data_IF_479013280680
#
_entry.id   IF_479013280680
#
_cell.length_a   1.000
_cell.length_b   1.000
_cell.length_c   1.000
_cell.angle_alpha   90.00
_cell.angle_beta   90.00
_cell.angle_gamma   90.00
#
_symmetry.space_group_name_H-M   'P 1'
#
loop_
_entity.id
_entity.type
_entity.pdbx_description
1 polymer ?
#
# COMPACT_ATOMS: atom_id res chain seq x y z
N UNK A 1 -85.99 9.26 -5.85
CA UNK A 1 -85.14 10.42 -6.17
C UNK A 1 -83.73 10.12 -5.68
N UNK A 2 -83.20 9.74 -7.01
CA UNK A 2 -83.07 10.31 -8.56
C UNK A 2 -82.64 11.52 -8.42
N UNK A 3 -81.26 11.96 -9.18
CA UNK A 3 -80.33 12.55 -9.30
C UNK A 3 -79.25 13.15 -8.88
N UNK A 4 -77.90 13.03 -9.30
CA UNK A 4 -77.57 13.91 -10.63
C UNK A 4 -75.81 13.11 -10.73
N UNK A 5 -75.90 12.51 -11.87
CA UNK A 5 -74.49 12.30 -12.68
C UNK A 5 -74.23 13.97 -13.35
N UNK A 6 -73.16 14.23 -13.69
CA UNK A 6 -72.21 14.73 -14.67
C UNK A 6 -70.74 14.49 -14.16
N UNK A 7 -70.76 14.08 -14.56
CA UNK A 7 -69.05 14.22 -16.13
C UNK A 7 -68.99 15.44 -17.12
N UNK A 8 -67.63 15.46 -16.22
CA UNK A 8 -66.87 16.70 -16.74
C UNK A 8 -66.25 15.52 -17.83
N UNK A 9 -66.22 16.21 -18.91
CA UNK A 9 -65.50 15.74 -20.58
C UNK A 9 -64.45 16.52 -20.86
N UNK A 10 -63.80 15.23 -21.80
CA UNK A 10 -61.92 16.16 -22.34
C UNK A 10 -62.19 17.20 -22.81
N UNK A 11 -61.36 17.74 -23.34
CA UNK A 11 -60.84 17.65 -24.89
C UNK A 11 -59.35 17.57 -25.23
N UNK A 12 -59.04 16.61 -26.26
CA UNK A 12 -58.52 15.97 -27.10
C UNK A 12 -57.54 17.27 -28.04
N UNK A 13 -56.27 17.32 -27.78
CA UNK A 13 -55.74 18.49 -28.78
C UNK A 13 -54.22 17.49 -29.37
N UNK A 14 -54.40 16.46 -30.51
CA UNK A 14 -54.11 16.78 -31.63
C UNK A 14 -52.43 17.57 -32.12
N UNK A 15 -51.53 16.73 -32.51
CA UNK A 15 -50.17 17.04 -32.28
C UNK A 15 -50.11 17.96 -33.54
N UNK A 16 -48.38 17.77 -33.36
CA UNK A 16 -48.36 18.49 -34.59
C UNK A 16 -46.06 18.08 -34.53
N UNK A 17 -46.13 17.15 -35.19
CA UNK A 17 -44.49 17.20 -35.95
C UNK A 17 -43.91 18.42 -36.19
N UNK A 18 -42.68 18.74 -36.18
CA UNK A 18 -41.54 18.87 -36.59
C UNK A 18 -40.46 19.26 -35.85
N UNK A 19 -38.93 19.93 -36.83
CA UNK A 19 -38.41 19.06 -37.70
C UNK A 19 -36.88 18.47 -37.01
N UNK A 20 -36.18 17.85 -37.71
CA UNK A 20 -34.83 16.84 -37.72
C UNK A 20 -34.36 17.97 -38.17
N UNK A 21 -33.00 17.94 -36.78
CA UNK A 21 -31.72 18.65 -37.38
C UNK A 21 -31.50 18.69 -38.61
N UNK A 22 -31.00 19.51 -40.07
CA UNK A 22 -30.26 19.15 -41.05
C UNK A 22 -28.39 18.51 -40.42
N UNK A 23 -28.13 17.84 -41.08
CA UNK A 23 -26.86 17.45 -41.35
C UNK A 23 -26.05 18.51 -42.00
N UNK A 24 -24.94 19.32 -41.13
CA UNK A 24 -23.98 20.02 -42.28
C UNK A 24 -23.08 18.88 -42.59
N UNK A 25 -22.93 18.84 -43.74
CA UNK A 25 -21.62 18.02 -44.24
C UNK A 25 -20.62 18.70 -44.57
N UNK A 26 -19.81 18.70 -44.21
CA UNK A 26 -18.23 19.34 -44.99
C UNK A 26 -17.29 17.88 -44.53
N UNK A 27 -16.62 17.94 -45.82
CA UNK A 27 -15.95 17.04 -46.42
C UNK A 27 -14.61 16.99 -45.37
N UNK A 28 -13.94 16.02 -45.05
CA UNK A 28 -11.95 15.61 -45.05
C UNK A 28 -12.29 13.92 -45.61
N UNK A 29 -12.08 14.10 -47.53
CA UNK A 29 -11.15 13.33 -47.85
C UNK A 29 -10.63 11.94 -47.43
N UNK A 30 -11.63 11.17 -47.93
CA UNK A 30 -11.09 9.39 -47.94
C UNK A 30 -10.22 9.61 -49.22
N UNK A 31 -8.97 8.87 -48.81
CA UNK A 31 -7.95 8.43 -50.10
C UNK A 31 -8.28 7.01 -49.92
N UNK A 32 -8.07 6.30 -51.45
CA UNK A 32 -8.70 5.02 -51.76
C UNK A 32 -7.61 4.03 -51.32
N UNK A 33 -7.97 2.85 -51.56
CA UNK A 33 -7.94 1.70 -52.21
C UNK A 33 -7.87 0.36 -50.94
N UNK A 34 -9.04 0.04 -51.85
CA UNK A 34 -9.58 -1.26 -52.50
C UNK A 34 -9.11 -2.74 -52.46
N UNK A 35 -10.01 -2.80 -51.48
CA UNK A 35 -9.97 -4.57 -51.14
C UNK A 35 -9.41 -5.54 -52.42
N UNK A 36 -8.53 -6.59 -51.84
CA UNK A 36 -8.79 -8.04 -52.69
C UNK A 36 -8.70 -9.20 -51.43
N UNK A 37 -10.09 -9.55 -51.62
CA UNK A 37 -9.97 -11.00 -51.52
C UNK A 37 -9.00 -11.94 -52.34
N UNK A 38 -8.36 -12.72 -51.42
CA UNK A 38 -7.94 -13.63 -51.73
C UNK A 38 -7.58 -15.01 -51.47
N UNK A 39 -7.78 -15.94 -51.71
CA UNK A 39 -8.01 -17.39 -51.34
C UNK A 39 -6.33 -18.06 -51.82
N UNK A 40 -6.03 -18.70 -50.68
CA UNK A 40 -4.43 -19.77 -51.02
C UNK A 40 -3.26 -19.19 -50.79
N UNK A 41 -2.34 -19.58 -49.66
CA UNK A 41 -1.85 -20.95 -49.62
C UNK A 41 -2.01 -21.29 -48.19
N UNK A 42 -2.04 -22.33 -47.74
CA UNK A 42 -1.53 -23.13 -46.68
C UNK A 42 -0.14 -23.49 -47.02
N UNK A 43 0.67 -23.02 -46.61
CA UNK A 43 2.16 -22.73 -46.69
C UNK A 43 2.96 -23.08 -45.14
N UNK A 44 3.25 -24.61 -44.91
CA UNK A 44 4.10 -25.65 -44.43
C UNK A 44 4.76 -24.37 -43.30
N UNK A 45 4.78 -24.85 -42.04
CA UNK A 45 5.22 -24.03 -40.36
C UNK A 45 7.14 -24.40 -40.83
N UNK A 46 7.31 -25.27 -41.51
CA UNK A 46 9.19 -25.75 -41.48
C UNK A 46 9.49 -24.53 -42.11
N UNK A 47 9.82 -23.23 -42.33
CA UNK A 47 10.70 -22.55 -42.91
C UNK A 47 11.02 -21.30 -42.59
N UNK A 48 10.87 -21.09 -40.99
CA UNK A 48 11.00 -20.00 -40.77
C UNK A 48 12.55 -19.90 -40.78
N UNK A 49 13.27 -18.87 -41.64
CA UNK A 49 14.72 -18.57 -41.23
C UNK A 49 15.05 -18.16 -40.01
N UNK A 50 15.53 -18.40 -39.09
CA UNK A 50 16.08 -18.36 -37.20
C UNK A 50 16.74 -16.97 -37.51
N UNK A 51 16.00 -15.77 -38.24
CA UNK A 51 17.14 -14.63 -38.01
C UNK A 51 17.32 -14.37 -36.49
N UNK A 52 18.62 -14.30 -35.74
CA UNK A 52 19.36 -14.25 -34.93
C UNK A 52 19.22 -12.43 -34.48
N UNK A 53 18.25 -12.17 -34.23
CA UNK A 53 17.89 -11.07 -33.88
C UNK A 53 18.92 -11.07 -32.46
N UNK A 54 19.64 -10.26 -32.07
CA UNK A 54 20.71 -9.67 -31.25
C UNK A 54 19.96 -9.43 -29.82
N UNK A 55 19.22 -9.86 -29.24
CA UNK A 55 18.66 -9.91 -27.93
C UNK A 55 19.86 -9.08 -27.69
N UNK A 56 19.90 -7.63 -27.11
CA UNK A 56 20.49 -7.06 -26.69
C UNK A 56 19.80 -6.87 -25.04
N UNK A 57 20.50 -8.06 -24.31
CA UNK A 57 20.03 -8.48 -22.94
C UNK A 57 20.56 -6.42 -22.14
N UNK A 58 19.27 -6.47 -21.96
CA UNK A 58 19.06 -4.82 -20.95
C UNK A 58 20.17 -5.22 -19.70
N UNK A 59 21.16 -5.40 -19.40
CA UNK A 59 22.20 -4.99 -18.53
C UNK A 59 22.67 -6.53 -17.98
N UNK A 60 23.49 -6.51 -18.76
CA UNK A 60 24.50 -8.34 -17.85
C UNK A 60 23.96 -8.34 -16.17
N UNK A 61 23.41 -8.74 -15.54
CA UNK A 61 22.95 -9.20 -14.21
C UNK A 61 23.92 -8.07 -13.52
N UNK A 62 23.11 -7.11 -12.88
CA UNK A 62 23.54 -6.51 -11.53
C UNK A 62 24.51 -7.05 -10.69
N UNK A 63 25.55 -6.88 -10.90
CA UNK A 63 26.60 -7.72 -9.97
C UNK A 63 25.61 -7.92 -8.57
N UNK A 64 24.95 -8.83 -8.11
CA UNK A 64 25.01 -8.96 -6.84
C UNK A 64 25.98 -9.57 -6.17
N UNK A 65 26.32 -8.41 -5.31
CA UNK A 65 27.40 -8.21 -4.52
C UNK A 65 27.86 -9.87 -3.89
N UNK A 66 28.43 -10.52 -3.96
CA UNK A 66 28.17 -11.66 -3.02
C UNK A 66 27.87 -11.91 -1.59
N UNK A 67 26.41 -12.15 -1.05
CA UNK A 67 26.48 -12.29 0.28
C UNK A 67 27.26 -12.37 0.89
N UNK A 68 28.38 -11.41 1.37
CA UNK A 68 28.94 -11.98 2.32
C UNK A 68 28.38 -12.10 3.83
N UNK A 69 28.59 -14.10 3.64
CA UNK A 69 27.86 -14.92 5.09
C UNK A 69 28.49 -14.25 6.38
N UNK A 70 28.37 -12.79 6.22
CA UNK A 70 28.84 -12.19 7.63
C UNK A 70 28.53 -13.67 8.63
N UNK A 71 29.69 -14.78 8.77
CA UNK A 71 28.99 -15.21 10.56
C UNK A 71 28.99 -14.22 11.30
N UNK A 72 27.99 -13.43 11.54
CA UNK A 72 28.09 -12.88 12.84
C UNK A 72 28.88 -13.22 13.96
N UNK A 73 29.28 -13.38 14.24
CA UNK A 73 30.22 -13.30 15.60
C UNK A 73 29.24 -13.07 16.58
N UNK A 74 28.60 -14.11 17.66
CA UNK A 74 27.63 -13.71 18.35
C UNK A 74 27.79 -12.35 19.31
N UNK A 75 27.08 -11.25 19.37
CA UNK A 75 27.99 -10.74 20.30
C UNK A 75 28.01 -10.69 21.68
N UNK A 76 29.06 -10.46 21.65
CA UNK A 76 30.12 -10.58 23.52
C UNK A 76 28.91 -9.96 24.54
N UNK A 77 28.76 -8.53 23.61
CA UNK A 77 28.42 -7.86 24.84
C UNK A 77 26.67 -7.94 25.07
N UNK A 78 26.19 -8.59 24.96
CA UNK A 78 25.08 -9.05 26.07
C UNK A 78 25.43 -8.96 27.47
N UNK A 79 25.16 -8.09 27.96
CA UNK A 79 25.76 -7.67 29.62
C UNK A 79 24.95 -8.91 30.50
N UNK A 80 25.76 -9.17 31.16
CA UNK A 80 25.92 -10.74 32.08
C UNK A 80 24.48 -9.82 32.92
N UNK A 81 22.85 -9.98 32.89
CA UNK A 81 22.22 -10.17 34.09
C UNK A 81 22.71 -11.64 34.47
N UNK A 82 23.13 -11.69 36.32
CA UNK A 82 22.98 -13.08 36.74
C UNK A 82 21.47 -13.56 36.60
N UNK A 83 20.77 -13.78 35.70
CA UNK A 83 19.96 -14.67 35.60
C UNK A 83 20.62 -16.32 36.18
N UNK A 84 20.75 -16.63 37.35
CA UNK A 84 20.95 -18.13 38.01
C UNK A 84 20.66 -19.21 36.84
N UNK A 85 21.92 -19.45 36.02
CA UNK A 85 21.66 -20.52 35.25
C UNK A 85 21.47 -21.66 36.03
N UNK A 86 20.22 -22.43 36.42
CA UNK A 86 19.95 -23.45 36.74
C UNK A 86 20.50 -24.92 35.67
N UNK A 87 21.75 -25.18 35.51
CA UNK A 87 22.57 -25.97 35.14
C UNK A 87 21.70 -27.47 35.73
N UNK A 88 20.28 -27.52 34.90
CA UNK A 88 19.84 -28.92 34.94
C UNK A 88 20.47 -29.12 33.95
N UNK A 89 21.15 -30.42 34.26
CA UNK A 89 21.90 -31.46 33.12
C UNK A 89 20.53 -32.32 32.40
N UNK A 90 20.00 -31.83 31.74
CA UNK A 90 19.49 -32.64 30.17
C UNK A 90 20.39 -32.58 29.39
N UNK A 91 21.53 -33.47 29.37
CA UNK A 91 22.53 -33.64 28.78
C UNK A 91 22.47 -34.03 27.16
N UNK A 92 22.97 -33.19 26.13
CA UNK A 92 23.26 -33.28 24.99
C UNK A 92 24.36 -33.59 24.90
N UNK A 93 24.94 -34.42 25.11
CA UNK A 93 26.45 -35.67 25.22
C UNK A 93 27.25 -34.38 24.19
N UNK A 94 28.04 -33.64 23.97
CA UNK A 94 28.65 -33.27 23.16
C UNK A 94 29.71 -34.41 22.27
N UNK A 95 29.61 -35.39 22.56
CA UNK A 95 30.02 -36.70 21.52
C UNK A 95 29.07 -37.37 20.86
N UNK A 96 27.73 -37.01 20.99
CA UNK A 96 26.40 -37.53 20.13
C UNK A 96 27.01 -37.13 18.35
N UNK A 97 26.98 -36.23 18.28
CA UNK A 97 27.23 -35.78 16.76
C UNK A 97 28.86 -36.89 15.64
N UNK A 98 29.52 -37.40 16.60
CA UNK A 98 30.80 -38.05 16.28
C UNK A 98 29.84 -39.29 16.84
N UNK A 99 29.29 -39.93 17.16
CA UNK A 99 28.82 -41.38 17.39
C UNK A 99 28.26 -41.79 16.33
N UNK A 100 26.76 -40.69 15.91
CA UNK A 100 26.08 -41.14 14.67
C UNK A 100 26.02 -39.59 13.66
N UNK A 101 27.52 -39.49 13.05
CA UNK A 101 27.22 -38.80 11.88
C UNK A 101 26.30 -38.39 11.16
N UNK A 102 25.82 -39.41 10.51
CA UNK A 102 24.77 -40.06 9.47
C UNK A 102 23.19 -39.28 10.28
N UNK A 103 23.23 -39.46 11.54
CA UNK A 103 21.94 -39.03 12.21
C UNK A 103 21.80 -37.40 12.05
N UNK A 104 23.28 -36.77 12.49
CA UNK A 104 23.29 -35.07 12.58
C UNK A 104 23.25 -34.87 11.37
N UNK A 105 24.12 -35.74 10.14
CA UNK A 105 23.80 -34.98 8.46
C UNK A 105 22.45 -35.33 8.19
N UNK A 106 21.38 -36.01 8.70
CA UNK A 106 20.23 -35.93 8.19
C UNK A 106 18.95 -35.02 9.00
N UNK A 107 19.43 -34.88 10.41
CA UNK A 107 18.56 -33.98 10.60
C UNK A 107 18.96 -32.22 10.18
N UNK A 108 20.62 -32.01 10.25
CA UNK A 108 20.71 -30.92 9.60
C UNK A 108 20.12 -30.50 8.08
N UNK A 109 19.94 -31.80 7.08
CA UNK A 109 19.24 -31.40 5.76
C UNK A 109 18.10 -31.54 5.77
N UNK A 110 17.17 -31.87 6.86
CA UNK A 110 16.17 -32.08 7.31
C UNK A 110 15.29 -30.25 7.56
N UNK A 111 15.98 -29.62 8.22
CA UNK A 111 16.22 -28.77 9.07
C UNK A 111 16.07 -27.63 7.65
N UNK A 112 17.43 -27.64 6.88
CA UNK A 112 17.98 -27.11 5.51
C UNK A 112 16.62 -27.27 4.84
N UNK A 113 15.89 -28.38 4.63
CA UNK A 113 14.46 -28.76 3.86
C UNK A 113 13.58 -27.60 4.45
N UNK A 114 12.90 -28.10 5.20
CA UNK A 114 12.36 -27.21 6.52
C UNK A 114 11.94 -25.88 6.35
N UNK A 115 13.67 -25.06 6.17
CA UNK A 115 13.90 -23.35 5.93
C UNK A 115 13.33 -22.91 4.61
N UNK A 116 13.89 -23.96 4.13
CA UNK A 116 14.01 -24.01 2.49
C UNK A 116 11.87 -23.73 1.73
N UNK A 117 11.17 -24.67 2.68
CA UNK A 117 9.72 -24.69 2.46
C UNK A 117 9.71 -23.75 3.35
N UNK A 118 9.79 -23.08 4.08
CA UNK A 118 8.99 -21.91 4.40
C UNK A 118 9.42 -20.41 3.69
N UNK A 119 10.45 -20.34 3.12
CA UNK A 119 10.45 -19.55 2.46
C UNK A 119 9.99 -19.35 1.21
N UNK A 120 10.03 -20.51 0.99
CA UNK A 120 9.12 -21.09 -0.64
C UNK A 120 7.67 -21.01 -0.36
N UNK A 121 7.09 -20.85 0.79
CA UNK A 121 5.23 -20.72 0.96
C UNK A 121 5.23 -19.60 1.35
N UNK A 122 6.48 -18.59 2.07
CA UNK A 122 6.39 -16.94 2.43
C UNK A 122 6.13 -16.16 0.92
N UNK A 123 7.53 -16.69 0.34
CA UNK A 123 6.83 -16.15 -1.26
C UNK A 123 5.72 -16.44 -2.00
N UNK A 124 5.15 -18.01 -2.19
CA UNK A 124 4.03 -18.14 -2.90
C UNK A 124 3.00 -17.07 -2.14
N UNK A 125 3.07 -17.06 -0.98
CA UNK A 125 1.76 -16.46 -0.08
C UNK A 125 2.04 -14.79 -0.52
N UNK A 126 3.10 -14.09 -0.70
CA UNK A 126 3.59 -12.88 -0.98
C UNK A 126 2.94 -12.21 -2.78
N UNK A 127 3.46 -13.40 -3.20
CA UNK A 127 3.04 -13.80 -4.88
C UNK A 127 1.90 -13.78 -5.21
N UNK A 128 0.53 -14.75 -4.79
CA UNK A 128 -0.23 -15.47 -5.55
C UNK A 128 -1.46 -14.92 -4.54
N UNK A 129 -1.25 -14.49 -3.03
CA UNK A 129 -1.92 -14.56 -2.13
C UNK A 129 -1.64 -12.76 -1.46
N UNK A 130 -2.39 -12.01 -2.40
CA UNK A 130 -2.49 -10.67 -2.05
C UNK A 130 -3.22 -10.10 -1.28
N UNK A 131 -3.45 -9.65 0.16
CA UNK A 131 -4.27 -9.40 0.74
C UNK A 131 -4.32 -7.75 -0.04
N UNK A 132 -6.13 -7.69 0.07
CA UNK A 132 -6.13 -6.32 -0.53
C UNK A 132 -5.94 -5.28 0.39
N UNK A 133 -5.39 -4.25 -0.40
CA UNK A 133 -4.61 -3.16 0.27
C UNK A 133 -5.80 -2.17 1.55
N UNK A 134 -5.71 -2.21 2.52
CA UNK A 134 -6.54 -1.19 3.34
C UNK A 134 -7.10 0.17 2.94
N UNK A 135 -7.93 0.87 3.31
CA UNK A 135 -7.91 2.13 2.03
C UNK A 135 -7.53 2.83 3.21
N UNK A 136 -6.68 3.84 3.26
CA UNK A 136 -6.87 5.08 3.37
C UNK A 136 -7.94 6.38 3.39
N UNK A 137 -8.39 6.33 4.66
CA UNK A 137 -9.18 6.71 5.41
C UNK A 137 -9.19 7.91 6.07
N UNK A 138 -7.80 7.85 6.77
CA UNK A 138 -7.23 9.08 7.75
C UNK A 138 -6.77 9.97 7.00
N UNK A 139 -6.92 11.21 7.73
CA UNK A 139 -6.59 12.66 7.04
C UNK A 139 -5.23 12.96 7.59
N UNK A 140 -4.35 13.37 7.19
CA UNK A 140 -2.72 14.00 7.45
C UNK A 140 -2.49 14.20 8.93
N UNK A 141 -3.11 15.13 9.83
CA UNK A 141 -3.41 15.57 10.87
C UNK A 141 -3.85 14.09 11.82
N UNK A 142 -4.48 13.29 11.56
CA UNK A 142 -5.13 11.94 12.76
C UNK A 142 -3.95 11.22 12.48
N UNK A 143 -3.36 10.96 11.59
CA UNK A 143 -1.79 9.91 11.52
C UNK A 143 -0.78 10.66 12.41
N UNK A 144 -0.85 12.32 12.20
CA UNK A 144 -0.08 12.70 13.49
C UNK A 144 -0.12 12.79 14.64
N UNK A 145 -1.51 12.73 15.12
CA UNK A 145 -2.23 12.27 16.42
C UNK A 145 -1.72 11.18 16.73
N UNK A 146 -2.35 10.29 15.81
CA UNK A 146 -1.48 8.67 15.95
C UNK A 146 -0.43 8.19 16.81
N UNK A 147 0.89 8.72 15.83
CA UNK A 147 2.33 8.79 16.37
C UNK A 147 2.45 9.64 17.66
N UNK A 148 1.73 10.87 17.72
CA UNK A 148 1.79 11.73 18.64
C UNK A 148 1.31 10.84 20.26
N UNK A 149 0.44 10.40 20.16
CA UNK A 149 -0.15 9.26 21.50
C UNK A 149 1.24 7.87 21.61
N UNK A 150 1.49 7.24 20.61
CA UNK A 150 1.84 6.58 21.26
C UNK A 150 3.20 6.72 21.37
N UNK A 151 3.90 7.95 20.28
CA UNK A 151 5.14 9.18 21.79
C UNK A 151 5.04 9.41 22.75
N UNK A 152 3.85 9.19 23.78
CA UNK A 152 3.40 9.73 24.76
C UNK A 152 3.87 8.11 25.38
N UNK A 153 2.50 7.46 25.13
CA UNK A 153 2.65 6.09 25.93
C UNK A 153 2.10 5.03 25.19
N UNK A 154 3.12 4.40 24.78
CA UNK A 154 3.32 2.97 23.70
C UNK A 154 2.60 2.35 24.61
N UNK A 155 2.45 2.22 25.77
CA UNK A 155 2.37 0.62 26.67
C UNK A 155 0.22 1.24 26.51
N UNK A 156 -0.13 2.02 26.14
CA UNK A 156 -1.55 2.22 26.71
C UNK A 156 -1.72 2.36 24.56
N UNK A 157 -1.50 3.21 24.07
CA UNK A 157 -1.72 3.44 22.82
C UNK A 157 -1.08 2.25 22.14
N UNK A 158 -1.94 0.67 22.10
CA UNK A 158 -1.61 -0.41 21.50
C UNK A 158 -2.37 -0.32 20.11
N UNK A 159 -1.82 -1.01 19.00
CA UNK A 159 -2.47 -0.82 17.87
C UNK A 159 -3.70 -1.43 17.69
N UNK A 160 -4.72 -2.04 19.23
CA UNK A 160 -6.20 -2.53 19.16
C UNK A 160 -6.55 -1.12 19.90
N UNK A 161 -6.04 -0.27 20.59
CA UNK A 161 -6.72 1.06 21.54
C UNK A 161 -6.74 1.62 20.14
N UNK A 162 -5.62 1.69 19.37
CA UNK A 162 -5.75 2.82 17.72
C UNK A 162 -6.99 2.30 17.09
N UNK A 163 -7.45 1.21 17.16
CA UNK A 163 -8.22 0.34 15.99
C UNK A 163 -9.82 0.95 16.61
N UNK A 164 -9.87 1.01 17.73
CA UNK A 164 -10.73 1.41 18.51
C UNK A 164 -11.31 2.52 18.51
N UNK A 165 -10.53 3.52 18.43
CA UNK A 165 -10.61 5.19 18.57
C UNK A 165 -10.61 5.92 17.09
N UNK A 166 -9.98 5.11 16.25
CA UNK A 166 -10.15 5.89 14.64
C UNK A 166 -10.45 4.94 13.60
N UNK A 167 -10.70 5.14 12.77
CA UNK A 167 -11.17 4.51 11.14
C UNK A 167 -10.61 3.43 10.22
N UNK A 168 -9.21 2.67 11.32
CA UNK A 168 -8.82 1.80 10.80
C UNK A 168 -8.88 0.28 11.14
N UNK A 169 -8.03 -0.67 10.42
CA UNK A 169 -7.89 -1.64 11.16
C UNK A 169 -6.51 -1.73 11.96
N UNK A 170 -7.06 -3.17 13.39
CA UNK A 170 -5.82 -3.31 13.71
C UNK A 170 -4.24 -3.62 12.64
N UNK A 171 -4.11 -4.16 11.25
CA UNK A 171 -3.14 -4.15 10.86
C UNK A 171 -2.61 -3.00 10.49
N UNK A 172 -3.56 -2.28 10.01
CA UNK A 172 -3.39 -1.14 9.36
C UNK A 172 -2.76 0.21 10.93
N UNK A 173 -3.12 0.01 11.96
CA UNK A 173 -2.33 0.81 12.75
C UNK A 173 -0.99 -0.01 13.14
N UNK A 174 -0.86 -1.01 13.36
CA UNK A 174 0.74 -2.14 13.45
C UNK A 174 1.12 -1.35 12.24
N UNK A 175 1.43 -1.13 10.90
CA UNK A 175 2.08 -0.50 9.72
C UNK A 175 2.11 0.65 9.99
N UNK A 176 0.92 1.62 10.35
CA UNK A 176 1.45 2.95 10.76
C UNK A 176 2.37 3.32 11.77
N UNK A 177 2.09 2.77 13.00
CA UNK A 177 3.08 2.86 14.22
C UNK A 177 4.51 2.12 13.69
N UNK A 178 4.84 1.05 12.49
CA UNK A 178 5.70 0.58 12.40
C UNK A 178 6.57 1.80 11.85
N UNK A 179 6.33 2.93 11.02
CA UNK A 179 6.32 3.46 9.79
C UNK A 179 7.25 4.71 10.34
N UNK A 180 8.02 5.25 9.97
CA UNK A 180 8.63 6.54 10.22
C UNK A 180 7.96 7.70 10.04
N UNK A 181 7.28 8.31 10.50
CA UNK A 181 6.72 9.65 10.00
C UNK A 181 7.19 10.84 9.77
N UNK A 182 7.98 10.94 8.74
CA UNK A 182 8.71 12.21 8.14
C UNK A 182 7.45 13.46 7.98
N UNK A 183 7.95 14.88 8.33
CA UNK A 183 7.35 15.71 8.24
C UNK A 183 6.87 15.61 6.32
N UNK A 184 5.45 15.89 5.74
CA UNK A 184 5.44 16.14 4.42
C UNK A 184 5.36 17.77 4.15
N UNK A 185 5.52 18.01 3.19
CA UNK A 185 5.70 19.47 2.26
C UNK A 185 3.69 19.65 2.23
N UNK A 186 3.83 20.85 2.90
CA UNK A 186 2.03 21.70 3.01
C UNK A 186 1.20 20.92 1.99
N UNK A 187 2.20 20.96 0.71
CA UNK A 187 1.07 20.57 -0.62
C UNK A 187 0.93 19.18 -0.89
N UNK A 188 1.74 18.40 -0.04
CA UNK A 188 1.51 16.34 -0.38
C UNK A 188 0.65 16.42 0.63
N UNK A 189 0.17 17.38 2.20
CA UNK A 189 -0.79 17.19 2.73
C UNK A 189 -2.08 17.37 2.31
N UNK A 190 -2.29 18.48 1.57
CA UNK A 190 -3.64 18.95 1.24
C UNK A 190 -4.35 18.03 -0.50
N UNK A 191 -2.78 17.39 -1.23
CA UNK A 191 -3.39 16.87 -2.02
C UNK A 191 -3.71 15.02 -1.11
N UNK A 192 -3.46 14.82 0.04
CA UNK A 192 -3.49 13.62 0.97
C UNK A 192 -4.91 13.50 1.16
N UNK A 193 -5.10 14.87 2.07
CA UNK A 193 -6.48 15.09 3.01
C UNK A 193 -7.41 15.33 1.26
N UNK A 194 -7.07 15.90 0.47
CA UNK A 194 -8.09 16.11 -0.89
C UNK A 194 -8.35 14.55 -1.23
N UNK A 195 -7.81 13.47 -1.87
CA UNK A 195 -7.89 11.90 -1.68
C UNK A 195 -8.92 11.76 -0.79
N UNK A 196 -8.52 11.72 0.33
CA UNK A 196 -8.96 11.03 1.68
C UNK A 196 -10.70 11.20 1.68
N UNK A 197 -10.75 13.08 1.43
CA UNK A 197 -12.47 13.49 1.14
C UNK A 197 -13.05 12.43 -0.22
N UNK A 198 -12.08 12.53 -1.17
CA UNK A 198 -13.10 11.80 -2.32
C UNK A 198 -13.24 10.02 -2.29
N UNK A 199 -12.60 9.65 -1.07
CA UNK A 199 -12.69 8.10 -0.82
C UNK A 199 -13.87 8.02 0.01
N UNK A 200 -14.13 9.05 0.94
CA UNK A 200 -15.11 9.32 1.69
C UNK A 200 -16.12 9.59 1.51
N UNK A 201 -16.32 10.00 0.00
CA UNK A 201 -17.33 10.19 -1.15
C UNK A 201 -17.95 9.58 -1.71
N UNK A 202 -16.94 8.64 -2.33
CA UNK A 202 -17.27 7.39 -3.13
C UNK A 202 -17.96 6.74 -2.05
N UNK A 203 -17.55 6.15 -1.08
CA UNK A 203 -18.16 5.17 -0.12
C UNK A 203 -19.69 5.43 0.39
N UNK A 204 -19.73 7.12 0.45
CA UNK A 204 -21.31 7.54 0.41
C UNK A 204 -21.80 7.25 -0.79
N UNK A 205 -21.57 7.36 -1.79
CA UNK A 205 -22.17 7.61 -3.26
C UNK A 205 -22.48 6.16 -3.57
N UNK A 206 -21.39 4.77 -3.27
CA UNK A 206 -21.44 3.81 -4.04
C UNK A 206 -21.16 3.81 -5.23
N UNK A 207 -20.64 4.40 -5.79
CA UNK A 207 -20.04 4.82 -7.32
C UNK A 207 -18.12 5.43 -6.98
N UNK A 208 -17.47 4.47 -8.00
CA UNK A 208 -15.67 4.48 -7.57
C UNK A 208 -15.33 3.38 -6.70
N UNK A 209 -15.79 2.02 -7.01
CA UNK A 209 -15.76 0.54 -5.89
C UNK A 209 -14.43 0.17 -6.63
N UNK A 210 -13.85 0.83 -7.53
CA UNK A 210 -12.52 -0.17 -7.85
C UNK A 210 -10.93 0.97 -7.13
N UNK A 211 -11.48 1.99 -6.76
CA UNK A 211 -10.45 2.39 -5.73
C UNK A 211 -10.31 1.78 -3.93
N UNK A 212 -11.53 1.16 -3.96
CA UNK A 212 -12.01 1.14 -2.49
C UNK A 212 -11.75 -0.29 -2.31
N UNK A 213 -11.05 -0.75 -1.20
CA UNK A 213 -10.89 -2.10 -1.03
C UNK A 213 -12.39 -2.92 -0.43
N UNK A 214 -12.43 -3.76 -1.13
CA UNK A 214 -13.91 -4.43 -0.26
C UNK A 214 -14.42 -4.52 1.08
N UNK A 215 -13.28 -5.01 1.89
CA UNK A 215 -12.80 -5.03 3.26
C UNK A 215 -13.62 -3.83 4.12
N UNK A 216 -12.79 -3.16 3.50
CA UNK A 216 -13.59 -1.52 4.08
C UNK A 216 -14.71 -0.90 3.89
N UNK A 217 -15.35 -1.60 2.24
CA UNK A 217 -16.99 -1.37 2.40
C UNK A 217 -18.02 -2.31 3.03
N UNK A 218 -17.34 -3.84 3.34
CA UNK A 218 -18.10 -4.14 4.17
C UNK A 218 -17.75 -3.57 5.65
N UNK A 219 -17.14 -3.19 6.33
CA UNK A 219 -16.41 -2.46 7.64
C UNK A 219 -17.86 -0.94 7.41
N UNK A 220 -17.47 -0.18 6.50
CA UNK A 220 -18.53 0.80 6.40
C UNK A 220 -19.79 0.15 6.50
N UNK A 221 -20.61 -0.73 5.62
CA UNK A 221 -21.87 -1.46 5.70
C UNK A 221 -22.10 -1.81 7.13
N UNK A 222 -21.35 -2.50 7.86
CA UNK A 222 -21.33 -2.83 9.22
C UNK A 222 -21.51 -1.32 10.09
N UNK A 223 -21.32 -0.59 9.72
CA UNK A 223 -21.37 0.87 10.92
C UNK A 223 -20.49 0.98 11.45
N UNK A 224 -19.20 0.34 11.40
CA UNK A 224 -18.10 0.19 12.29
C UNK A 224 -17.02 1.40 11.68
N UNK A 225 -17.14 2.11 10.26
CA UNK A 225 -16.65 3.00 10.39
C UNK A 225 -17.76 4.43 9.95
N UNK A 226 -17.02 5.47 10.62
CA UNK A 226 -17.68 6.59 10.71
C UNK A 226 -16.77 7.96 9.89
N UNK A 227 -17.52 8.47 9.14
CA UNK A 227 -16.69 9.69 8.67
C UNK A 227 -16.20 10.65 9.94
N UNK A 228 -16.88 10.66 10.53
CA UNK A 228 -16.53 11.95 11.75
C UNK A 228 -15.09 11.44 12.89
N UNK A 229 -14.86 10.15 13.21
CA UNK A 229 -13.33 9.29 13.54
C UNK A 229 -12.47 9.60 12.41
N UNK A 230 -12.50 9.90 11.14
CA UNK A 230 -11.28 10.69 9.97
C UNK A 230 -10.20 11.70 10.42
N UNK A 231 -10.68 12.74 11.43
CA UNK A 231 -10.49 13.63 11.68
C UNK A 231 -10.19 13.26 12.91
N UNK A 232 -9.25 14.67 13.07
CA UNK A 232 -8.69 14.85 14.87
C UNK A 232 -9.46 14.32 15.99
N UNK A 233 -8.79 13.27 16.55
CA UNK A 233 -10.08 13.55 17.52
C UNK A 233 -9.64 14.36 18.90
N UNK A 234 -10.94 15.25 18.90
CA UNK A 234 -11.14 16.84 19.38
C UNK A 234 -10.49 16.08 21.55
N UNK A 235 -11.06 15.50 21.74
CA UNK A 235 -10.50 14.41 22.70
C UNK A 235 -9.71 14.47 23.59
N UNK A 236 -8.69 13.52 22.26
CA UNK A 236 -7.55 13.48 22.62
C UNK A 236 -6.25 14.42 22.51
N UNK A 237 -5.35 14.28 23.15
CA UNK A 237 -4.00 15.77 23.55
C UNK A 237 -3.29 15.36 21.58
N UNK A 238 -2.99 17.37 21.56
CA UNK A 238 -2.61 17.07 20.04
C UNK A 238 -1.14 17.26 20.29
N UNK A 239 -0.14 17.26 19.08
CA UNK A 239 0.79 17.57 19.27
C UNK A 239 0.67 19.13 18.97
N UNK A 240 1.29 19.82 19.74
CA UNK A 240 1.59 21.32 20.09
C UNK A 240 1.92 21.37 18.46
N UNK A 241 1.34 22.31 17.59
CA UNK A 241 1.68 22.78 16.16
C UNK A 241 3.27 23.62 16.75
N UNK A 242 4.18 22.73 16.83
CA UNK A 242 5.54 23.77 16.97
C UNK A 242 5.78 24.88 16.04
N UNK A 243 5.23 25.91 16.99
CA UNK A 243 5.72 27.18 15.95
C UNK A 243 7.36 27.14 15.64
N UNK A 244 7.48 26.33 15.29
CA UNK A 244 8.95 25.59 14.77
C UNK A 244 8.65 25.24 12.75
N UNK A 245 8.45 26.60 12.02
CA UNK A 245 9.25 27.40 11.67
C UNK A 245 10.21 27.63 12.84
N UNK A 246 11.31 26.52 12.87
CA UNK A 246 12.47 26.99 13.35
C UNK A 246 13.25 27.99 12.84
N UNK A 247 12.75 29.54 13.38
CA UNK A 247 13.52 30.18 12.74
C UNK A 247 15.23 30.27 12.49
N UNK A 248 15.69 29.84 12.12
CA UNK A 248 16.73 29.43 11.63
C UNK A 248 17.41 30.54 11.97
N UNK A 249 17.42 30.71 13.33
CA UNK A 249 18.29 32.18 14.23
C UNK A 249 19.51 32.29 12.85
N UNK A 250 19.51 33.22 12.59
CA UNK A 250 20.41 34.15 11.29
C UNK A 250 21.97 33.54 12.01
N UNK A 251 22.15 33.67 13.25
CA UNK A 251 22.97 33.34 13.93
C UNK A 251 23.58 32.01 13.80
N UNK A 252 23.20 30.75 13.06
CA UNK A 252 23.71 29.79 13.00
C UNK A 252 24.03 29.89 11.75
N UNK A 253 23.90 30.59 10.69
CA UNK A 253 24.24 30.44 9.43
C UNK A 253 25.46 31.81 9.12
N UNK A 254 26.24 32.57 10.33
CA UNK A 254 26.88 33.06 10.66
C UNK A 254 28.60 32.24 10.56
N UNK A 255 28.88 32.63 9.28
CA UNK A 255 30.55 31.71 9.00
C UNK A 255 31.45 31.78 10.57
N UNK A 256 31.83 30.55 11.23
CA UNK A 256 32.97 30.60 12.03
C UNK A 256 33.78 31.46 12.06
N UNK A 257 34.55 32.50 12.94
CA UNK A 257 35.13 32.97 12.66
C UNK A 257 36.90 32.30 12.13
N UNK A 258 37.44 32.24 11.10
CA UNK A 258 38.59 31.50 10.85
C UNK A 258 38.12 30.58 9.96
N UNK A 259 37.07 30.05 8.87
CA UNK A 259 36.68 29.29 8.19
C UNK A 259 37.44 29.52 6.77
N UNK A 260 37.99 30.98 6.55
CA UNK A 260 38.62 31.24 5.61
C UNK A 260 40.34 31.31 5.26
N UNK A 261 41.22 30.86 6.47
CA UNK A 261 42.68 31.48 6.25
C UNK A 261 43.51 30.32 5.55
N UNK A 262 42.38 29.27 4.75
CA UNK A 262 43.43 28.50 4.08
C UNK A 262 43.63 28.36 2.75
N UNK A 263 43.80 29.56 2.01
CA UNK A 263 43.81 29.83 0.66
C UNK A 263 44.51 30.88 0.19
N UNK A 264 45.87 30.82 1.06
CA UNK A 264 47.20 31.59 1.11
C UNK A 264 48.29 30.45 1.04
#
# INVERSE_FOLDING_TARGET
NFEACVASAVPIAKGRLTPRPKRVVTMIRLCCCSLRFGICNVANPLSRSVRNKHVKTRAPFRKVKPVAVTLEQPNRNLLLQNDSYDFGDEGEDPEEPLEHPERYYDQYMDELRSERRTVRGAIIRRKYFKVPPETNLLTWAAKQQIHYLHSLDPAEWTAESISECFPISVQGAKKLLKSRFTNATPERIAEHDREVQLKWKALKTGKGDEKISPITKQLYQDGKLREDQSYVNKALPLPQEDSHAKAVQLSDLAPKPGQYSKLI
#
